data_IF_008847742282
#
_entry.id   IF_008847742282
#
_cell.length_a   1.000
_cell.length_b   1.000
_cell.length_c   1.000
_cell.angle_alpha   90.00
_cell.angle_beta   90.00
_cell.angle_gamma   90.00
#
_symmetry.space_group_name_H-M   'P 1'
#
loop_
_entity.id
_entity.type
_entity.pdbx_description
1 polymer ?
#
# COMPACT_ATOMS: atom_id res chain seq x y z
N UNK A 1 61.98 -0.40 7.56
CA UNK A 1 60.76 0.37 8.28
C UNK A 1 60.30 0.50 6.66
N UNK A 2 59.74 -0.19 5.59
CA UNK A 2 59.54 -0.25 4.24
C UNK A 2 58.52 -0.88 4.19
N UNK A 3 57.22 -0.76 4.77
CA UNK A 3 56.07 -1.14 4.72
C UNK A 3 55.10 -0.24 4.35
N UNK A 4 54.83 0.79 4.54
CA UNK A 4 53.53 2.00 4.77
C UNK A 4 52.93 2.67 3.78
N UNK A 5 53.91 2.72 2.21
CA UNK A 5 52.96 3.37 1.18
C UNK A 5 52.10 2.23 0.10
N UNK A 6 52.08 1.20 0.66
CA UNK A 6 51.39 0.13 -0.37
C UNK A 6 50.11 -0.22 0.72
N UNK A 7 50.44 0.01 2.03
CA UNK A 7 49.13 -0.25 2.80
C UNK A 7 48.22 1.23 2.75
N UNK A 8 48.78 2.21 2.34
CA UNK A 8 47.86 3.47 2.06
C UNK A 8 47.27 3.40 0.77
N UNK A 9 47.86 3.19 -0.05
CA UNK A 9 47.53 2.82 -1.45
C UNK A 9 46.60 1.65 -1.52
N UNK A 10 46.10 0.71 -0.88
CA UNK A 10 45.49 -0.54 -0.62
C UNK A 10 44.28 0.25 0.25
N UNK A 11 44.53 1.10 1.43
CA UNK A 11 43.06 1.47 2.01
C UNK A 11 42.44 2.87 1.05
N UNK A 12 43.22 3.58 0.76
CA UNK A 12 42.56 4.40 -0.21
C UNK A 12 41.83 3.52 -1.66
N UNK A 13 42.17 2.37 -2.25
CA UNK A 13 41.93 1.76 -3.50
C UNK A 13 40.29 1.27 -2.47
N UNK A 14 39.80 0.35 -1.32
CA UNK A 14 39.24 0.34 -0.37
C UNK A 14 38.16 0.79 -0.24
N UNK A 15 38.31 2.18 0.36
CA UNK A 15 37.78 3.64 0.30
C UNK A 15 37.02 3.85 -0.92
N UNK A 16 37.90 4.12 -1.67
CA UNK A 16 37.26 4.87 -3.22
C UNK A 16 35.93 3.42 -3.80
N UNK A 17 36.63 2.41 -3.78
CA UNK A 17 35.85 1.51 -4.38
C UNK A 17 34.28 1.27 -3.46
N UNK A 18 34.36 1.19 -2.35
CA UNK A 18 33.17 0.54 -1.34
C UNK A 18 32.32 2.19 -1.06
N UNK A 19 32.70 3.35 -1.21
CA UNK A 19 32.12 4.55 -1.58
C UNK A 19 31.57 4.59 -2.82
N UNK A 20 32.06 4.82 -3.69
CA UNK A 20 31.22 4.42 -4.85
C UNK A 20 31.13 3.68 -5.37
N UNK A 21 31.00 2.31 -4.95
CA UNK A 21 30.19 1.33 -5.41
C UNK A 21 30.69 0.63 -6.44
N UNK A 22 32.28 0.68 -6.69
CA UNK A 22 32.78 0.46 -8.16
C UNK A 22 32.37 -1.22 -7.86
N UNK A 23 31.78 -1.41 -9.39
CA UNK A 23 31.70 -3.13 -9.85
C UNK A 23 33.05 -3.68 -10.35
N UNK A 24 32.86 -5.02 -10.33
CA UNK A 24 34.39 -5.66 -10.86
C UNK A 24 35.61 -5.68 -10.55
N UNK A 25 35.80 -4.76 -9.39
CA UNK A 25 37.03 -4.29 -9.30
C UNK A 25 37.55 -5.18 -7.63
N UNK A 26 39.24 -6.25 -7.33
CA UNK A 26 39.07 -6.65 -6.32
C UNK A 26 40.08 -5.71 -5.44
N UNK A 27 39.45 -6.16 -4.32
CA UNK A 27 40.41 -4.88 -3.43
C UNK A 27 40.22 -6.04 -1.88
N UNK A 28 40.72 -5.23 -0.84
CA UNK A 28 41.06 -5.99 0.33
C UNK A 28 40.61 -5.68 1.32
N UNK A 29 39.26 -5.74 1.99
CA UNK A 29 38.63 -5.20 2.62
C UNK A 29 38.51 -6.40 3.89
N UNK A 30 39.06 -5.77 5.42
CA UNK A 30 38.95 -6.78 7.00
C UNK A 30 39.49 -7.46 6.55
N UNK A 31 41.09 -7.93 5.62
CA UNK A 31 41.69 -8.74 5.51
C UNK A 31 41.27 -9.67 4.80
N UNK A 32 40.37 -9.53 3.67
CA UNK A 32 39.74 -10.53 2.64
C UNK A 32 39.34 -10.13 1.58
N UNK A 33 39.98 -10.28 0.52
CA UNK A 33 40.19 -10.29 -0.91
C UNK A 33 38.42 -10.26 -1.47
N UNK A 34 37.89 -9.31 -1.79
CA UNK A 34 36.77 -8.67 -2.11
C UNK A 34 36.25 -7.95 -3.44
N UNK A 35 35.14 -8.46 -4.28
CA UNK A 35 34.77 -8.33 -5.73
C UNK A 35 33.52 -7.58 -4.94
N UNK A 36 32.87 -6.46 -5.46
CA UNK A 36 31.31 -5.95 -5.62
C UNK A 36 31.06 -6.47 -7.15
N UNK A 37 30.32 -7.37 -6.70
CA UNK A 37 29.61 -7.51 -8.20
C UNK A 37 28.60 -7.50 -8.58
N UNK A 38 27.30 -7.04 -9.37
CA UNK A 38 26.12 -6.43 -9.82
C UNK A 38 24.87 -6.79 -8.77
N UNK A 39 24.21 -5.88 -8.35
CA UNK A 39 23.65 -5.55 -7.06
C UNK A 39 22.19 -6.54 -7.48
N UNK A 40 21.86 -7.20 -6.83
CA UNK A 40 20.45 -7.87 -6.72
C UNK A 40 19.16 -7.09 -6.26
N UNK A 41 18.63 -7.38 -7.50
CA UNK A 41 16.84 -6.18 -7.33
C UNK A 41 17.61 -5.18 -7.64
N UNK A 42 17.02 -4.91 -9.26
CA UNK A 42 17.04 -3.76 -9.54
C UNK A 42 16.24 -3.98 -11.03
N UNK A 43 15.09 -4.04 -12.00
CA UNK A 43 15.03 -3.29 -12.92
C UNK A 43 14.78 -1.96 -13.14
N UNK A 44 16.06 -1.43 -13.16
CA UNK A 44 16.08 0.09 -13.66
C UNK A 44 15.24 0.80 -14.50
N UNK A 45 15.26 -0.12 -15.30
CA UNK A 45 15.20 0.11 -16.92
C UNK A 45 13.81 -0.49 -17.94
N UNK A 46 12.96 -0.26 -17.04
CA UNK A 46 11.86 -0.19 -17.55
C UNK A 46 11.16 1.12 -18.07
N UNK A 47 11.94 1.91 -18.33
CA UNK A 47 11.64 3.06 -19.50
C UNK A 47 9.85 2.52 -20.56
N UNK A 48 9.12 3.14 -20.49
CA UNK A 48 7.83 2.45 -20.68
C UNK A 48 8.10 2.52 -22.48
N UNK A 49 8.43 1.30 -23.00
CA UNK A 49 8.43 1.46 -24.59
C UNK A 49 6.83 1.06 -25.21
N UNK A 50 6.17 0.69 -24.01
CA UNK A 50 4.76 -0.13 -24.52
C UNK A 50 3.15 0.22 -23.89
N UNK A 51 3.63 1.14 -23.45
CA UNK A 51 2.00 2.09 -23.19
C UNK A 51 1.84 3.29 -24.19
N UNK A 52 0.73 3.23 -24.93
CA UNK A 52 0.62 4.37 -25.84
C UNK A 52 -0.02 5.46 -24.85
N UNK A 53 0.40 6.94 -25.92
CA UNK A 53 0.27 7.97 -25.17
C UNK A 53 -1.05 8.71 -25.79
N UNK A 54 -1.87 8.81 -24.95
CA UNK A 54 -3.18 9.48 -25.55
C UNK A 54 -3.29 10.53 -24.84
N UNK A 55 -4.20 11.64 -25.30
CA UNK A 55 -4.68 13.03 -24.80
C UNK A 55 -6.20 12.96 -24.85
N UNK A 56 -6.10 13.81 -23.58
CA UNK A 56 -7.82 14.17 -23.49
C UNK A 56 -8.21 15.64 -24.16
N UNK A 57 -9.42 16.37 -24.23
CA UNK A 57 -9.46 17.50 -24.76
C UNK A 57 -8.67 18.86 -24.38
N UNK A 58 -8.19 18.52 -23.21
CA UNK A 58 -7.63 19.23 -22.40
C UNK A 58 -5.57 19.28 -22.38
N UNK A 59 -5.28 18.79 -23.60
CA UNK A 59 -3.80 18.04 -23.45
C UNK A 59 -2.62 17.34 -22.91
N UNK A 60 -3.98 16.64 -21.89
CA UNK A 60 -3.54 15.56 -20.57
C UNK A 60 -3.05 14.77 -20.97
N UNK A 61 -1.60 14.31 -21.06
CA UNK A 61 -1.50 13.16 -21.39
C UNK A 61 -1.93 11.59 -20.36
N UNK A 62 -2.02 10.63 -21.36
CA UNK A 62 -2.30 9.01 -20.26
C UNK A 62 -1.85 8.14 -20.75
N UNK A 63 -1.33 7.40 -19.96
CA UNK A 63 -0.28 6.35 -20.44
C UNK A 63 -1.20 5.11 -20.38
N UNK A 64 -1.75 4.40 -22.09
CA UNK A 64 -2.30 3.50 -22.22
C UNK A 64 -1.80 2.02 -22.39
N UNK A 65 -2.14 1.04 -21.67
CA UNK A 65 -1.74 -0.23 -22.42
C UNK A 65 -2.23 -0.73 -23.34
N UNK A 66 -1.73 -0.32 -24.71
CA UNK A 66 -2.11 -0.83 -26.14
C UNK A 66 -2.63 -2.47 -25.77
N UNK A 67 -2.10 -3.66 -25.61
CA UNK A 67 -2.42 -4.44 -25.57
C UNK A 67 -3.95 -5.25 -24.54
N UNK A 68 -4.59 -4.56 -24.10
CA UNK A 68 -5.70 -4.84 -23.71
C UNK A 68 -5.63 -6.21 -22.14
N UNK A 69 -5.45 -5.51 -21.24
CA UNK A 69 -4.77 -6.68 -19.85
C UNK A 69 -5.85 -7.66 -19.94
N UNK A 70 -5.15 -8.75 -20.19
CA UNK A 70 -5.45 -10.23 -19.33
C UNK A 70 -4.54 -10.29 -18.42
N UNK A 71 -4.97 -10.65 -16.80
CA UNK A 71 -4.16 -11.37 -16.04
C UNK A 71 -2.78 -12.11 -16.21
N UNK A 72 -3.27 -12.49 -17.18
CA UNK A 72 -2.29 -13.69 -17.91
C UNK A 72 -1.17 -13.09 -18.11
N UNK A 73 -0.90 -11.84 -18.59
CA UNK A 73 -0.03 -10.90 -19.35
C UNK A 73 0.94 -10.14 -18.26
N UNK A 74 0.90 -10.69 -17.09
CA UNK A 74 1.17 -9.96 -15.87
C UNK A 74 2.74 -11.25 -15.34
N UNK A 75 2.34 -12.12 -16.11
CA UNK A 75 3.17 -13.60 -16.37
C UNK A 75 4.24 -13.64 -17.29
N UNK A 76 4.53 -12.48 -18.46
CA UNK A 76 5.10 -12.64 -19.69
C UNK A 76 6.42 -13.61 -19.92
N UNK A 77 6.27 -14.87 -20.36
CA UNK A 77 7.32 -15.45 -21.25
C UNK A 77 7.09 -15.23 -22.74
N UNK A 78 8.16 -14.77 -23.08
CA UNK A 78 8.06 -14.89 -24.96
C UNK A 78 7.13 -16.20 -25.45
N UNK A 79 6.66 -14.93 -27.34
CA UNK A 79 6.23 -15.94 -28.04
C UNK A 79 6.83 -17.58 -28.22
N UNK A 80 7.97 -17.23 -28.37
CA UNK A 80 8.61 -17.97 -29.07
C UNK A 80 8.78 -19.31 -27.74
N UNK A 81 9.13 -18.81 -26.82
CA UNK A 81 9.03 -19.82 -25.09
C UNK A 81 7.81 -20.59 -24.75
N UNK A 82 6.81 -19.79 -25.68
CA UNK A 82 5.41 -20.44 -25.45
C UNK A 82 5.15 -21.67 -26.67
N UNK A 83 5.67 -21.66 -28.04
CA UNK A 83 5.71 -21.87 -28.69
C UNK A 83 6.86 -23.24 -28.39
N UNK A 84 8.00 -23.23 -27.79
CA UNK A 84 8.79 -24.34 -27.44
C UNK A 84 8.19 -25.08 -26.40
N UNK A 85 7.20 -24.26 -25.71
CA UNK A 85 6.62 -25.09 -24.32
C UNK A 85 5.57 -26.26 -25.06
N UNK A 86 5.24 -25.45 -25.69
CA UNK A 86 3.45 -26.12 -25.85
C UNK A 86 3.85 -27.30 -26.75
N UNK A 87 4.84 -27.75 -26.89
CA UNK A 87 5.44 -29.08 -27.54
C UNK A 87 6.14 -29.87 -26.98
N UNK A 88 6.70 -29.47 -25.93
CA UNK A 88 7.56 -30.26 -25.20
C UNK A 88 7.36 -30.52 -23.67
N UNK A 89 6.07 -30.15 -23.13
CA UNK A 89 6.05 -29.98 -21.82
C UNK A 89 4.27 -30.51 -21.64
N UNK A 90 4.24 -31.32 -20.01
CA UNK A 90 2.76 -31.67 -19.64
C UNK A 90 1.81 -30.57 -18.63
N UNK A 91 0.70 -30.49 -18.83
CA UNK A 91 -0.19 -29.45 -18.76
C UNK A 91 0.10 -28.60 -17.03
N UNK A 92 0.85 -29.65 -16.00
CA UNK A 92 1.05 -29.04 -14.95
C UNK A 92 2.32 -27.91 -14.76
N UNK A 93 3.02 -27.65 -15.60
CA UNK A 93 4.44 -27.01 -15.88
C UNK A 93 4.31 -25.29 -15.94
N UNK A 94 3.50 -24.61 -15.74
CA UNK A 94 3.36 -23.17 -15.72
C UNK A 94 4.18 -22.17 -14.78
N UNK A 95 4.39 -22.78 -14.06
CA UNK A 95 5.25 -21.51 -13.16
C UNK A 95 5.77 -22.21 -11.63
N UNK A 96 6.87 -22.06 -11.07
CA UNK A 96 7.48 -22.82 -10.02
C UNK A 96 6.59 -23.47 -9.14
N UNK A 97 6.35 -24.24 -9.78
CA UNK A 97 5.36 -25.82 -9.12
C UNK A 97 5.69 -26.96 -9.98
N UNK A 98 7.04 -27.40 -9.01
CA UNK A 98 7.18 -28.57 -8.73
C UNK A 98 5.63 -29.45 -8.75
N UNK A 99 5.57 -30.78 -9.45
CA UNK A 99 4.72 -31.61 -8.53
C UNK A 99 4.78 -31.54 -7.18
N UNK A 100 3.62 -31.92 -6.57
CA UNK A 100 3.86 -32.44 -4.98
C UNK A 100 4.59 -33.90 -4.59
N UNK A 101 4.95 -34.50 -5.63
CA UNK A 101 5.47 -35.96 -5.62
C UNK A 101 7.02 -35.32 -5.59
N UNK A 102 7.41 -34.33 -5.84
CA UNK A 102 9.00 -34.34 -5.97
C UNK A 102 9.59 -33.31 -5.05
N UNK A 103 10.49 -34.40 -4.85
CA UNK A 103 11.02 -34.47 -3.45
C UNK A 103 12.30 -32.93 -2.81
N UNK A 104 11.90 -31.90 -3.88
CA UNK A 104 12.51 -30.73 -3.74
C UNK A 104 11.17 -29.38 -4.00
N UNK A 105 9.65 -30.19 -3.45
CA UNK A 105 8.58 -29.19 -3.64
C UNK A 105 8.41 -28.18 -2.25
N UNK A 106 8.30 -27.50 -2.29
CA UNK A 106 8.79 -26.30 -1.15
C UNK A 106 7.55 -26.80 -0.25
N UNK A 107 6.63 -27.22 0.10
CA UNK A 107 5.75 -28.18 0.98
C UNK A 107 6.35 -29.87 1.17
N UNK A 108 7.50 -30.08 1.12
CA UNK A 108 8.10 -30.90 1.15
C UNK A 108 9.91 -30.57 1.50
N UNK A 109 10.38 -29.18 2.02
CA UNK A 109 11.59 -28.99 2.56
C UNK A 109 11.21 -29.66 4.07
N UNK A 110 12.41 -30.74 4.43
CA UNK A 110 12.48 -31.16 5.56
C UNK A 110 11.95 -30.61 6.69
N UNK A 111 11.77 -30.42 8.13
CA UNK A 111 11.46 -30.18 9.45
C UNK A 111 13.01 -30.02 9.43
N UNK A 112 13.48 -29.31 10.35
CA UNK A 112 14.88 -29.39 11.13
C UNK A 112 14.37 -30.38 12.55
N UNK A 113 15.24 -31.69 11.78
CA UNK A 113 15.00 -32.88 12.53
C UNK A 113 15.25 -32.88 14.20
N UNK A 114 14.17 -32.46 15.00
CA UNK A 114 13.87 -33.17 16.33
C UNK A 114 12.46 -33.48 16.55
N UNK A 115 12.08 -34.91 16.29
CA UNK A 115 10.99 -35.20 16.67
C UNK A 115 9.69 -34.85 17.23
N UNK A 116 8.79 -35.38 15.88
CA UNK A 116 7.38 -36.16 16.48
C UNK A 116 6.48 -35.01 16.82
N UNK A 117 5.30 -34.33 16.08
CA UNK A 117 3.88 -34.73 16.06
C UNK A 117 3.16 -33.88 14.97
N UNK A 118 2.36 -34.94 14.55
CA UNK A 118 0.99 -34.08 13.62
C UNK A 118 1.54 -32.82 12.71
N UNK A 119 2.48 -32.91 11.44
CA UNK A 119 1.94 -31.29 10.84
C UNK A 119 1.69 -29.67 11.19
N UNK A 120 2.63 -29.21 11.87
CA UNK A 120 2.28 -27.85 12.04
C UNK A 120 4.03 -27.21 11.59
N UNK A 121 4.99 -27.62 11.46
CA UNK A 121 6.42 -26.88 10.82
C UNK A 121 6.50 -26.46 9.44
N UNK A 122 5.66 -27.08 8.50
CA UNK A 122 5.93 -26.52 7.68
C UNK A 122 5.29 -25.53 6.98
N UNK A 123 4.01 -24.75 7.67
CA UNK A 123 3.43 -23.94 7.85
C UNK A 123 4.06 -22.80 8.39
N UNK A 124 4.94 -22.95 9.72
CA UNK A 124 6.10 -22.23 10.36
C UNK A 124 6.85 -21.42 9.00
N UNK A 125 7.19 -22.42 8.47
CA UNK A 125 8.68 -21.44 7.81
C UNK A 125 8.31 -21.05 6.43
N UNK A 126 6.26 -21.45 5.81
CA UNK A 126 5.79 -20.31 5.05
C UNK A 126 5.75 -19.47 5.79
N UNK A 127 5.02 -19.46 6.51
CA UNK A 127 4.59 -18.51 7.30
C UNK A 127 5.44 -17.44 7.87
N UNK A 128 6.91 -17.86 7.90
CA UNK A 128 8.16 -17.01 8.41
C UNK A 128 8.62 -16.42 7.01
N UNK A 129 8.31 -16.95 5.89
CA UNK A 129 8.76 -16.59 4.46
C UNK A 129 7.80 -15.27 4.38
N UNK A 130 6.73 -16.08 4.47
CA UNK A 130 5.50 -14.84 3.93
C UNK A 130 5.73 -13.36 4.75
N UNK A 131 5.22 -14.12 6.31
CA UNK A 131 5.61 -12.94 7.02
C UNK A 131 6.45 -11.77 6.75
N UNK A 132 8.07 -12.09 6.62
CA UNK A 132 9.25 -11.57 6.18
C UNK A 132 8.89 -10.74 4.70
N UNK A 133 7.96 -11.48 4.24
CA UNK A 133 7.86 -10.53 2.71
C UNK A 133 6.30 -9.65 2.91
N UNK A 134 5.29 -9.90 3.45
CA UNK A 134 3.89 -9.29 3.29
C UNK A 134 3.53 -8.86 4.27
N UNK A 135 4.45 -8.45 5.69
CA UNK A 135 4.09 -7.91 6.94
C UNK A 135 4.75 -6.88 7.44
N UNK A 136 4.50 -5.87 7.82
CA UNK A 136 5.32 -4.59 8.47
C UNK A 136 4.68 -4.67 9.49
N UNK A 137 5.56 -4.45 10.71
CA UNK A 137 5.12 -4.66 12.03
C UNK A 137 5.31 -3.14 12.99
N UNK A 138 5.88 -1.83 12.27
CA UNK A 138 6.15 -1.17 12.53
C UNK A 138 5.71 0.27 12.03
N UNK A 139 5.35 0.03 11.01
CA UNK A 139 4.75 0.90 9.84
C UNK A 139 3.30 0.61 9.41
N UNK A 140 2.78 1.90 9.05
CA UNK A 140 1.16 1.48 8.52
C UNK A 140 1.24 1.68 7.27
N UNK A 141 0.27 0.37 6.38
CA UNK A 141 0.50 0.23 4.47
C UNK A 141 -0.37 1.67 4.25
N UNK A 142 -0.19 2.66 3.21
CA UNK A 142 -0.60 3.60 2.65
C UNK A 142 -0.87 2.37 1.33
N UNK A 143 -1.99 2.32 0.78
CA UNK A 143 -2.40 1.75 -0.03
C UNK A 143 -2.18 2.37 -1.91
N UNK A 144 -1.51 2.49 -2.38
CA UNK A 144 -1.60 3.36 -3.92
C UNK A 144 -2.19 2.41 -5.22
N UNK A 145 -3.76 2.38 -5.25
CA UNK A 145 -4.38 1.86 -6.01
C UNK A 145 -4.95 3.17 -7.15
N UNK A 146 -4.22 2.51 -8.40
CA UNK A 146 -3.77 3.19 -9.38
C UNK A 146 -4.80 2.95 -10.42
N UNK A 147 -5.78 3.55 -9.94
CA UNK A 147 -6.88 4.17 -10.71
C UNK A 147 -6.89 5.22 -12.09
N UNK A 148 -6.05 6.43 -11.99
CA UNK A 148 -5.93 7.08 -13.18
C UNK A 148 -4.32 6.58 -13.70
N UNK A 149 -4.54 6.28 -15.17
CA UNK A 149 -3.42 6.43 -16.21
C UNK A 149 -2.74 7.69 -16.53
N UNK A 150 -3.97 8.63 -15.91
CA UNK A 150 -2.99 10.10 -16.44
C UNK A 150 -1.68 10.10 -15.94
N UNK A 151 -0.70 10.56 -17.57
CA UNK A 151 1.28 10.21 -16.93
C UNK A 151 1.35 11.09 -15.20
N UNK A 152 1.02 12.35 -15.32
CA UNK A 152 1.05 13.25 -13.93
C UNK A 152 0.78 12.29 -12.56
N UNK A 153 -0.09 11.39 -12.58
CA UNK A 153 -0.70 11.06 -11.73
C UNK A 153 -0.30 9.26 -11.76
N UNK A 154 -0.01 8.38 -12.47
CA UNK A 154 0.36 7.44 -12.92
C UNK A 154 1.37 6.74 -11.98
N UNK A 155 1.17 6.51 -11.04
CA UNK A 155 1.93 5.94 -9.88
C UNK A 155 2.21 4.72 -10.40
N UNK A 156 1.67 3.94 -11.11
CA UNK A 156 1.31 2.75 -10.94
C UNK A 156 2.15 1.72 -11.95
N UNK A 157 3.66 1.43 -11.19
CA UNK A 157 4.55 0.72 -11.54
C UNK A 157 5.28 1.20 -10.35
N UNK A 158 5.51 0.16 -9.53
CA UNK A 158 6.97 0.24 -8.27
C UNK A 158 8.11 0.73 -8.68
N UNK A 159 8.18 0.79 -10.41
CA UNK A 159 9.43 1.48 -11.43
C UNK A 159 9.43 3.00 -11.48
N UNK A 160 8.46 3.19 -11.08
CA UNK A 160 8.49 4.63 -11.57
C UNK A 160 8.11 5.77 -10.25
N UNK A 161 8.44 5.90 -9.42
CA UNK A 161 8.69 6.62 -8.66
C UNK A 161 9.19 7.70 -8.98
N UNK A 162 9.12 9.32 -9.49
CA UNK A 162 9.96 10.47 -10.13
C UNK A 162 10.29 11.34 -9.09
N UNK A 163 10.53 10.81 -7.83
CA UNK A 163 10.93 11.37 -6.76
C UNK A 163 12.56 10.40 -6.42
N UNK A 164 13.17 11.47 -6.99
CA UNK A 164 14.86 11.03 -6.78
C UNK A 164 15.15 10.89 -5.48
N UNK A 165 14.36 11.48 -4.95
CA UNK A 165 14.69 11.73 -2.86
C UNK A 165 14.07 10.13 -2.19
N UNK A 166 13.21 9.21 -2.31
CA UNK A 166 12.87 8.57 -1.79
C UNK A 166 13.44 6.66 -2.49
N UNK A 167 14.05 6.04 -1.83
CA UNK A 167 14.22 5.11 -2.44
C UNK A 167 13.06 4.07 -1.85
N UNK A 168 12.32 3.39 -2.64
CA UNK A 168 11.29 2.28 -1.55
C UNK A 168 11.69 0.90 -1.42
N UNK A 169 13.29 1.24 -1.11
CA UNK A 169 14.30 -0.36 -1.05
C UNK A 169 14.87 -0.09 0.03
N UNK A 170 15.01 -1.55 1.37
CA UNK A 170 15.81 -1.49 1.83
C UNK A 170 17.54 -2.01 1.32
N UNK A 171 18.14 -1.35 1.43
CA UNK A 171 19.31 -2.12 0.49
C UNK A 171 20.72 -2.69 1.84
N UNK A 172 20.45 -3.87 1.50
CA UNK A 172 21.40 -4.74 2.87
C UNK A 172 22.42 -5.17 1.52
N UNK A 173 23.74 -4.72 2.20
CA UNK A 173 25.07 -4.97 1.30
C UNK A 173 25.09 -7.23 2.01
N UNK A 174 25.36 -7.91 0.93
CA UNK A 174 25.15 -9.25 1.74
C UNK A 174 27.05 -9.54 0.93
N UNK A 175 27.48 -10.45 1.60
CA UNK A 175 28.82 -11.04 1.29
C UNK A 175 28.75 -12.26 1.01
N UNK A 176 28.68 -13.27 -0.32
CA UNK A 176 28.89 -14.43 -0.29
C UNK A 176 30.64 -15.03 -0.68
N UNK A 177 31.04 -15.87 0.16
CA UNK A 177 32.84 -16.32 -0.12
C UNK A 177 31.94 -17.39 -1.44
N UNK A 178 32.73 -16.78 -2.83
CA UNK A 178 32.57 -17.74 -3.86
C UNK A 178 33.91 -17.79 -4.50
N UNK A 179 34.27 -19.14 -5.35
CA UNK A 179 35.64 -19.58 -5.83
C UNK A 179 35.38 -19.42 -7.46
N UNK A 180 36.35 -18.64 -7.68
CA UNK A 180 36.52 -17.79 -8.71
C UNK A 180 37.72 -18.33 -9.33
N UNK A 181 38.27 -18.54 -10.94
CA UNK A 181 39.19 -17.94 -11.29
C UNK A 181 40.82 -17.62 -10.46
N UNK A 182 40.33 -16.20 -9.71
CA UNK A 182 41.58 -15.46 -8.66
C UNK A 182 41.43 -16.27 -7.69
N UNK A 183 41.05 -17.35 -7.17
CA UNK A 183 40.66 -18.14 -6.14
C UNK A 183 39.41 -17.65 -5.24
N UNK A 184 39.15 -18.07 -4.17
CA UNK A 184 38.29 -17.33 -3.03
C UNK A 184 37.96 -16.05 -2.74
N UNK A 185 36.90 -15.37 -3.43
CA UNK A 185 36.83 -14.19 -3.29
C UNK A 185 35.50 -13.69 -2.57
N UNK A 186 35.41 -13.06 -1.67
CA UNK A 186 34.06 -12.69 -0.98
C UNK A 186 33.15 -11.45 -2.21
N UNK A 187 32.50 -12.20 -2.23
CA UNK A 187 31.31 -11.64 -3.38
C UNK A 187 31.01 -11.00 -2.81
N UNK A 188 30.79 -9.14 -2.52
CA UNK A 188 29.61 -8.43 -2.13
C UNK A 188 28.59 -7.82 -3.53
N UNK A 189 27.49 -7.69 -2.84
CA UNK A 189 26.13 -7.94 -3.42
C UNK A 189 25.29 -6.33 -2.99
N UNK A 190 24.56 -5.76 -3.37
CA UNK A 190 23.55 -4.89 -2.54
C UNK A 190 22.11 -5.87 -3.13
N UNK A 191 21.47 -5.98 -1.97
CA UNK A 191 19.96 -6.57 -2.49
C UNK A 191 18.99 -5.42 -1.62
N UNK A 192 18.69 -4.74 -2.95
CA UNK A 192 17.56 -3.78 -3.08
C UNK A 192 16.24 -4.37 -2.84
N UNK A 193 15.55 -4.48 -1.49
CA UNK A 193 14.32 -5.18 -1.61
C UNK A 193 13.24 -4.28 -1.36
N UNK A 194 11.95 -4.17 -1.54
CA UNK A 194 11.01 -3.91 -1.58
C UNK A 194 10.31 -3.85 0.33
N UNK A 195 9.56 -2.93 1.04
CA UNK A 195 9.12 -3.03 2.37
C UNK A 195 8.06 -4.13 2.41
N UNK A 196 7.39 -4.77 0.91
CA UNK A 196 7.03 -5.68 1.00
C UNK A 196 6.61 -6.24 -0.43
N UNK A 197 6.71 -7.91 -0.42
CA UNK A 197 6.62 -8.06 -1.62
C UNK A 197 5.36 -8.89 -1.60
N UNK A 198 4.39 -8.76 -1.86
CA UNK A 198 3.14 -9.58 -2.51
C UNK A 198 3.38 -9.97 -3.58
N UNK A 199 4.36 -10.26 -4.99
CA UNK A 199 4.35 -11.02 -5.63
C UNK A 199 4.55 -12.49 -5.64
N UNK A 200 5.04 -12.50 -4.40
CA UNK A 200 5.19 -14.38 -3.81
C UNK A 200 3.44 -14.86 -3.84
N UNK A 201 2.33 -13.94 -3.32
CA UNK A 201 1.35 -14.40 -3.56
C UNK A 201 0.82 -14.97 -5.11
N UNK A 202 1.30 -14.89 -5.90
CA UNK A 202 0.49 -14.96 -7.19
C UNK A 202 1.50 -16.55 -7.40
N UNK A 203 2.32 -17.18 -6.70
CA UNK A 203 3.32 -18.00 -6.86
C UNK A 203 2.17 -19.66 -6.70
N UNK A 204 1.06 -19.52 -6.24
CA UNK A 204 0.24 -20.24 -5.92
C UNK A 204 -0.81 -20.07 -5.00
N UNK A 205 -2.15 -21.12 -5.05
CA UNK A 205 -3.54 -20.73 -4.54
C UNK A 205 -2.92 -20.67 -2.61
N UNK A 206 -1.98 -21.54 -2.15
CA UNK A 206 -1.74 -21.60 -1.17
C UNK A 206 -0.93 -20.47 -0.59
N UNK A 207 -0.21 -20.33 -0.95
CA UNK A 207 0.38 -18.63 -0.86
C UNK A 207 -0.34 -17.73 -0.68
N UNK A 208 -1.34 -17.29 -2.05
CA UNK A 208 -2.21 -16.34 -1.85
C UNK A 208 -3.11 -16.71 -0.85
N UNK A 209 -4.00 -17.89 -0.23
CA UNK A 209 -4.49 -17.71 0.35
C UNK A 209 -3.77 -17.54 1.97
N UNK A 210 -2.20 -18.10 2.45
CA UNK A 210 -2.05 -17.93 3.89
C UNK A 210 -1.45 -16.65 3.90
N UNK A 211 -0.82 -15.93 2.59
CA UNK A 211 -0.02 -15.14 2.59
C UNK A 211 -0.64 -13.79 2.27
N UNK A 212 -2.13 -13.61 1.71
CA UNK A 212 -3.01 -12.65 1.56
C UNK A 212 -3.98 -12.56 3.20
N UNK A 213 -4.03 -13.50 3.88
CA UNK A 213 -4.51 -13.85 6.07
C UNK A 213 -3.15 -12.62 5.79
N UNK A 214 -1.76 -12.82 5.84
CA UNK A 214 -0.83 -12.54 6.70
C UNK A 214 -0.92 -10.80 6.19
N UNK A 215 -0.97 -10.79 5.15
CA UNK A 215 -0.99 -9.80 4.47
C UNK A 215 -2.66 -8.42 5.20
N UNK A 216 -3.49 -8.73 4.55
CA UNK A 216 -4.62 -8.12 5.30
C UNK A 216 -4.82 -7.97 6.74
N UNK A 217 -4.43 -8.92 7.28
CA UNK A 217 -4.79 -9.61 8.75
C UNK A 217 -4.06 -8.59 9.91
N UNK A 218 -3.06 -8.71 9.47
CA UNK A 218 -2.02 -8.29 10.76
C UNK A 218 -1.32 -6.93 10.07
N UNK A 219 -1.57 -6.40 8.84
CA UNK A 219 -1.16 -5.34 9.13
C UNK A 219 -2.08 -3.90 9.53
N UNK A 220 -1.79 -2.77 9.65
CA UNK A 220 -2.23 -1.63 9.29
C UNK A 220 -2.33 -0.84 8.66
N UNK A 221 -3.85 -0.69 8.39
CA UNK A 221 -3.74 0.30 6.33
C UNK A 221 -3.71 1.87 7.13
N UNK A 222 -3.49 2.82 6.36
CA UNK A 222 -3.99 3.93 6.67
C UNK A 222 -4.85 5.03 5.06
N UNK A 223 -5.28 5.43 5.71
CA UNK A 223 -5.77 5.93 4.24
C UNK A 223 -6.21 7.62 4.78
N UNK A 224 -5.91 8.67 3.42
CA UNK A 224 -6.11 9.75 3.76
C UNK A 224 -7.95 10.12 3.18
N UNK A 225 -8.64 11.38 3.40
CA UNK A 225 -9.58 11.44 3.08
C UNK A 225 -9.65 11.93 1.24
N UNK A 226 -10.50 11.99 0.49
CA UNK A 226 -10.67 11.97 -0.86
C UNK A 226 -10.87 13.59 -0.84
N UNK A 227 -9.55 14.05 -2.34
CA UNK A 227 -10.00 15.26 -2.83
C UNK A 227 -10.72 15.23 -4.31
N UNK A 228 -12.32 15.99 -4.22
CA UNK A 228 -13.30 15.69 -5.57
C UNK A 228 -12.34 16.65 -6.54
N UNK A 229 -11.28 17.43 -6.17
CA UNK A 229 -10.83 18.07 -7.56
C UNK A 229 -10.59 17.20 -8.91
N UNK A 230 -10.41 18.10 -9.99
CA UNK A 230 -10.29 17.16 -11.23
C UNK A 230 -8.94 16.80 -11.07
N UNK A 231 -7.60 17.39 -10.22
CA UNK A 231 -6.21 17.08 -10.03
C UNK A 231 -5.73 15.60 -9.29
N UNK A 232 -7.00 15.74 -8.17
CA UNK A 232 -6.79 14.83 -7.01
C UNK A 232 -7.58 13.49 -7.46
N UNK A 233 -8.95 13.92 -7.77
CA UNK A 233 -9.48 12.44 -8.84
C UNK A 233 -9.30 13.15 -9.79
N UNK A 234 -8.64 12.49 -10.62
CA UNK A 234 -8.33 12.06 -11.91
C UNK A 234 -9.16 11.03 -12.99
N UNK A 235 -9.70 11.72 -14.06
CA UNK A 235 -10.02 10.58 -14.84
C UNK A 235 -9.35 9.68 -15.36
N UNK A 236 -9.65 8.93 -16.08
CA UNK A 236 -8.44 7.76 -16.88
C UNK A 236 -8.66 7.75 -18.25
N UNK A 237 -7.90 7.39 -19.02
CA UNK A 237 -8.46 6.48 -20.54
C UNK A 237 -8.79 5.34 -20.41
N UNK A 238 -10.14 4.81 -20.43
CA UNK A 238 -10.45 3.83 -20.92
C UNK A 238 -11.32 3.34 -21.73
N UNK A 239 -10.89 2.06 -22.82
CA UNK A 239 -11.75 1.82 -23.89
C UNK A 239 -11.70 3.36 -24.71
N UNK A 240 -10.96 4.00 -25.38
CA UNK A 240 -10.79 4.88 -25.82
C UNK A 240 -11.02 6.07 -25.66
N UNK A 241 -11.70 6.28 -24.33
CA UNK A 241 -12.44 7.73 -23.93
C UNK A 241 -12.21 7.83 -22.82
N UNK A 242 -12.05 9.24 -22.22
CA UNK A 242 -11.98 9.93 -20.93
C UNK A 242 -12.93 9.68 -20.29
N UNK A 243 -12.69 8.79 -18.89
CA UNK A 243 -13.69 7.92 -18.12
C UNK A 243 -13.38 9.03 -16.45
N UNK A 244 -14.40 9.63 -16.23
CA UNK A 244 -14.29 10.17 -14.46
C UNK A 244 -15.78 9.96 -13.65
N UNK A 245 -16.18 9.18 -13.77
CA UNK A 245 -17.23 9.07 -12.59
C UNK A 245 -17.23 10.24 -11.73
N UNK A 246 -18.19 10.87 -10.97
CA UNK A 246 -18.19 11.49 -10.14
C UNK A 246 -17.64 11.72 -8.90
N UNK A 247 -17.02 12.02 -8.04
CA UNK A 247 -16.21 11.87 -6.99
C UNK A 247 -17.09 12.34 -5.84
N UNK A 248 -18.18 13.13 -5.84
CA UNK A 248 -18.92 13.62 -4.75
C UNK A 248 -19.10 12.83 -3.85
N UNK A 249 -18.76 11.80 -2.81
CA UNK A 249 -19.70 11.13 -1.93
C UNK A 249 -21.01 11.82 -1.59
N UNK A 250 -22.31 10.82 -0.97
CA UNK A 250 -23.37 10.90 -0.14
C UNK A 250 -23.50 11.96 0.43
N UNK A 251 -24.34 12.91 0.53
CA UNK A 251 -24.38 13.28 2.07
C UNK A 251 -25.91 13.88 2.25
N UNK A 252 -26.33 14.10 3.46
CA UNK A 252 -27.75 14.28 4.12
C UNK A 252 -28.14 15.46 3.55
N UNK A 253 -28.89 16.05 3.43
CA UNK A 253 -29.65 17.21 2.88
C UNK A 253 -30.98 17.15 4.25
N UNK A 254 -30.84 18.61 4.62
CA UNK A 254 -31.96 18.59 5.54
C UNK A 254 -33.50 18.46 5.18
N UNK A 255 -33.82 17.74 3.51
CA UNK A 255 -35.11 17.70 2.82
C UNK A 255 -35.79 16.39 3.51
N UNK A 256 -37.15 16.04 3.27
CA UNK A 256 -37.50 14.85 4.06
C UNK A 256 -37.44 13.42 3.62
N UNK A 257 -36.64 13.66 2.48
CA UNK A 257 -36.58 12.61 1.49
C UNK A 257 -34.96 11.94 1.81
N UNK A 258 -34.14 12.59 2.51
CA UNK A 258 -32.72 12.63 2.60
C UNK A 258 -32.24 11.32 3.27
N UNK A 259 -32.71 10.84 4.29
CA UNK A 259 -31.86 9.82 4.69
C UNK A 259 -31.92 8.61 4.05
N UNK A 260 -33.00 8.23 3.17
CA UNK A 260 -33.75 7.02 2.36
C UNK A 260 -32.92 7.19 1.11
N UNK A 261 -33.01 8.47 0.32
CA UNK A 261 -31.71 8.65 -0.52
C UNK A 261 -30.54 8.08 -0.28
N UNK A 262 -30.02 8.92 0.57
CA UNK A 262 -28.46 8.70 1.51
C UNK A 262 -28.02 7.10 1.60
N UNK A 263 -29.06 6.24 2.16
CA UNK A 263 -28.80 4.88 2.51
C UNK A 263 -29.08 4.40 1.10
N UNK A 264 -29.45 4.47 0.28
CA UNK A 264 -29.85 3.62 -1.25
C UNK A 264 -28.55 4.17 -1.86
N UNK A 265 -28.17 4.70 -1.43
CA UNK A 265 -26.46 5.45 -2.53
C UNK A 265 -25.50 4.31 -1.60
N UNK A 266 -25.28 4.64 -0.29
CA UNK A 266 -24.42 3.70 0.37
C UNK A 266 -24.56 2.21 -0.18
N UNK A 267 -25.72 2.00 -0.19
CA UNK A 267 -26.36 0.17 0.23
C UNK A 267 -25.64 -0.05 -1.86
N UNK A 268 -25.99 0.98 -2.74
CA UNK A 268 -25.21 0.82 -3.79
C UNK A 268 -23.74 0.67 -3.91
N UNK A 269 -22.91 1.89 -3.50
CA UNK A 269 -21.54 1.30 -3.05
C UNK A 269 -21.06 0.13 -2.76
N UNK A 270 -21.76 -0.59 -1.53
CA UNK A 270 -21.31 -1.81 -1.19
C UNK A 270 -21.88 -2.95 -2.03
N UNK A 271 -22.66 -2.80 -2.20
CA UNK A 271 -23.03 -3.63 -3.59
C UNK A 271 -22.17 -3.72 -4.42
N UNK A 272 -21.43 -2.66 -5.38
CA UNK A 272 -20.88 -2.77 -6.21
C UNK A 272 -19.47 -3.33 -5.84
N UNK A 273 -19.24 -2.74 -4.88
CA UNK A 273 -17.61 -3.13 -3.78
C UNK A 273 -17.79 -5.06 -4.12
N UNK A 274 -18.64 -5.64 -3.26
CA UNK A 274 -18.91 -6.81 -3.33
C UNK A 274 -19.02 -7.58 -3.93
N UNK A 275 -19.62 -7.29 -5.11
CA UNK A 275 -20.10 -7.95 -6.40
C UNK A 275 -18.29 -7.55 -7.40
N UNK A 276 -17.67 -6.55 -6.95
CA UNK A 276 -16.80 -6.29 -8.08
C UNK A 276 -16.74 -6.09 -9.40
N UNK A 277 -17.89 -5.18 -9.20
CA UNK A 277 -18.47 -4.68 -10.79
C UNK A 277 -17.04 -4.06 -11.61
N UNK A 278 -17.06 -4.16 -12.76
CA UNK A 278 -16.34 -3.13 -13.65
C UNK A 278 -15.94 -2.18 -13.57
N UNK A 279 -15.06 -1.56 -13.66
CA UNK A 279 -14.46 0.07 -13.44
C UNK A 279 -15.56 0.90 -13.71
N UNK A 280 -15.99 0.55 -14.95
CA UNK A 280 -16.84 1.56 -15.76
C UNK A 280 -18.60 1.53 -14.73
N UNK A 281 -18.64 0.44 -14.28
CA UNK A 281 -19.71 0.61 -13.48
C UNK A 281 -19.99 1.23 -12.13
N UNK A 282 -18.73 0.95 -11.70
CA UNK A 282 -18.40 1.86 -10.40
C UNK A 282 -19.18 2.59 -9.99
N UNK A 283 -19.70 3.36 -8.77
CA UNK A 283 -20.05 4.59 -8.66
C UNK A 283 -18.71 5.01 -8.42
N UNK A 284 -18.84 7.06 -8.94
CA UNK A 284 -17.83 7.57 -8.97
C UNK A 284 -16.82 7.90 -7.24
N UNK A 285 -17.69 7.56 -6.49
CA UNK A 285 -17.06 8.06 -4.97
C UNK A 285 -16.51 7.13 -4.54
N UNK A 286 -16.51 5.65 -4.76
CA UNK A 286 -15.83 4.69 -4.55
C UNK A 286 -14.24 4.73 -5.20
N UNK A 287 -14.94 4.67 -7.34
CA UNK A 287 -13.72 5.03 -7.47
C UNK A 287 -12.33 5.80 -7.39
N UNK A 288 -12.66 7.07 -7.00
CA UNK A 288 -12.14 8.13 -6.79
C UNK A 288 -11.57 7.82 -4.65
N UNK A 289 -12.24 7.81 -4.40
CA UNK A 289 -12.21 7.37 -2.46
C UNK A 289 -11.06 6.51 -1.95
N UNK A 290 -9.91 6.48 -1.53
CA UNK A 290 -8.25 5.54 -1.26
C UNK A 290 -9.17 4.49 -0.88
N UNK A 291 -9.71 4.86 0.37
CA UNK A 291 -10.46 3.28 1.62
C UNK A 291 -11.12 2.34 0.68
N UNK A 292 -12.15 3.41 0.13
CA UNK A 292 -13.62 3.01 -0.63
C UNK A 292 -13.05 1.80 -1.69
N UNK A 293 -11.83 2.13 -2.73
CA UNK A 293 -11.77 2.17 -3.60
C UNK A 293 -10.47 0.93 -3.52
N UNK A 294 -9.57 0.61 -2.44
CA UNK A 294 -9.00 -0.46 -2.06
C UNK A 294 -9.67 -1.68 -1.39
N UNK A 295 -11.16 -1.52 -0.90
CA UNK A 295 -11.81 -2.53 -0.66
C UNK A 295 -12.20 -2.65 -1.73
N UNK A 296 -12.71 -2.17 -3.33
CA UNK A 296 -13.50 -2.52 -4.06
C UNK A 296 -12.12 -3.72 -4.69
N UNK A 297 -10.58 -2.82 -4.84
CA UNK A 297 -9.57 -3.74 -5.38
C UNK A 297 -9.40 -4.85 -4.42
N UNK A 298 -9.59 -5.08 -3.12
CA UNK A 298 -9.43 -6.64 -3.16
C UNK A 298 -10.61 -7.51 -2.60
N UNK A 299 -11.31 -6.96 -2.73
CA UNK A 299 -12.83 -7.45 -2.59
C UNK A 299 -12.94 -7.78 -1.21
N UNK A 300 -14.48 -8.45 -1.17
CA UNK A 300 -15.08 -8.69 0.19
C UNK A 300 -14.51 -9.50 0.74
N UNK A 301 -13.83 -10.96 0.50
CA UNK A 301 -13.26 -11.85 1.72
C UNK A 301 -11.68 -10.88 2.20
N UNK A 302 -11.00 -10.64 1.26
CA UNK A 302 -10.22 -10.14 1.63
C UNK A 302 -10.02 -8.42 3.03
N UNK A 303 -11.37 -7.76 2.59
CA UNK A 303 -11.97 -6.76 3.34
C UNK A 303 -12.16 -7.13 4.84
N UNK A 304 -13.09 -7.97 5.27
CA UNK A 304 -13.57 -9.05 6.13
C UNK A 304 -12.10 -9.37 6.97
N UNK A 305 -11.03 -9.96 6.39
CA UNK A 305 -9.69 -10.02 7.15
C UNK A 305 -9.20 -8.76 7.65
N UNK A 306 -9.08 -7.73 7.61
CA UNK A 306 -8.88 -6.08 7.89
C UNK A 306 -9.12 -6.40 9.13
N UNK A 307 -8.20 -5.92 10.31
CA UNK A 307 -8.27 -5.70 11.57
C UNK A 307 -8.15 -4.43 12.01
N UNK A 308 -6.88 -3.58 11.28
CA UNK A 308 -6.01 -2.52 11.67
C UNK A 308 -6.77 -1.22 11.16
N UNK A 309 -7.50 -0.33 11.10
CA UNK A 309 -7.59 0.87 10.06
C UNK A 309 -7.10 1.98 10.73
N UNK A 310 -6.49 3.02 9.64
CA UNK A 310 -5.89 4.30 10.35
C UNK A 310 -6.47 5.46 9.19
N UNK A 311 -6.74 6.50 9.62
CA UNK A 311 -7.72 7.49 8.67
C UNK A 311 -7.30 9.01 9.22
N UNK A 312 -6.23 9.71 8.37
CA UNK A 312 -6.07 10.75 8.43
C UNK A 312 -6.99 11.86 7.36
N UNK A 313 -6.90 13.07 8.19
CA UNK A 313 -7.61 14.02 7.54
C UNK A 313 -8.49 15.41 8.39
N UNK A 314 -8.48 16.56 7.57
CA UNK A 314 -9.31 17.34 8.62
C UNK A 314 -10.32 17.77 8.67
N UNK A 315 -10.75 18.19 9.74
CA UNK A 315 -12.53 18.52 10.27
C UNK A 315 -12.81 19.98 10.31
N UNK A 316 -12.93 19.95 8.70
CA UNK A 316 -13.94 21.26 8.15
C UNK A 316 -14.79 22.19 8.58
N UNK A 317 -14.05 23.17 9.14
CA UNK A 317 -15.51 24.01 10.02
C UNK A 317 -15.55 25.43 8.95
N UNK A 318 -14.95 25.83 8.28
CA UNK A 318 -15.00 26.87 7.12
C UNK A 318 -15.65 26.23 5.56
N UNK A 319 -16.38 27.13 4.52
CA UNK A 319 -16.86 27.40 3.87
C UNK A 319 -15.45 27.34 2.93
N UNK A 320 -15.37 26.49 1.43
CA UNK A 320 -14.35 26.67 0.92
C UNK A 320 -14.99 27.56 0.08
N UNK A 321 -14.20 28.85 -0.25
CA UNK A 321 -14.46 29.86 -1.44
C UNK A 321 -14.15 29.15 -2.80
N UNK A 322 -14.62 30.08 -3.67
CA UNK A 322 -14.59 28.95 -5.59
C UNK A 322 -13.58 29.25 -5.37
N UNK A 323 -12.60 27.97 -6.05
CA UNK A 323 -11.19 28.08 -6.47
C UNK A 323 -10.17 27.34 -5.52
N UNK A 324 -10.61 27.30 -4.18
CA UNK A 324 -9.47 26.47 -3.03
C UNK A 324 -10.66 25.43 -2.84
N UNK A 325 -10.12 23.69 -2.87
CA UNK A 325 -10.98 22.79 -2.94
C UNK A 325 -9.98 22.01 -1.92
N UNK A 326 -10.35 22.10 -0.73
CA UNK A 326 -9.85 20.86 0.61
C UNK A 326 -10.32 19.54 0.43
N UNK A 327 -9.37 19.00 0.93
CA UNK A 327 -9.65 17.12 1.07
C UNK A 327 -10.91 17.12 1.92
N UNK A 328 -12.12 16.16 1.64
CA UNK A 328 -12.63 15.92 1.94
C UNK A 328 -13.18 15.76 3.57
N UNK A 329 -14.15 16.51 4.28
CA UNK A 329 -14.10 16.81 5.95
C UNK A 329 -14.52 14.95 5.94
N UNK A 330 -13.26 15.02 7.24
CA UNK A 330 -12.93 13.54 7.97
C UNK A 330 -14.67 13.34 8.58
N UNK A 331 -15.13 13.87 9.36
CA UNK A 331 -16.62 13.23 9.90
C UNK A 331 -17.27 13.00 8.92
N UNK A 332 -17.59 13.69 7.56
CA UNK A 332 -18.67 13.44 6.22
C UNK A 332 -18.47 12.34 5.49
N UNK A 333 -16.97 12.54 5.62
CA UNK A 333 -16.23 11.59 5.37
C UNK A 333 -16.98 9.41 5.78
N UNK A 334 -16.33 9.79 7.38
CA UNK A 334 -16.88 8.76 8.20
C UNK A 334 -18.52 8.48 7.96
N UNK A 335 -19.70 9.22 8.22
CA UNK A 335 -20.85 9.08 7.93
C UNK A 335 -21.32 7.89 6.37
N UNK A 336 -20.43 7.89 5.19
CA UNK A 336 -20.06 7.22 4.38
C UNK A 336 -19.29 5.72 5.07
N UNK A 337 -18.14 6.32 5.48
CA UNK A 337 -17.16 4.82 5.96
C UNK A 337 -17.84 3.65 7.23
N UNK A 338 -18.53 4.47 7.65
CA UNK A 338 -18.99 3.46 9.02
C UNK A 338 -20.01 2.50 8.30
N UNK A 339 -20.97 2.59 7.37
CA UNK A 339 -22.14 1.41 6.76
C UNK A 339 -21.21 0.82 6.33
N UNK A 340 -19.98 0.72 5.48
CA UNK A 340 -19.38 0.26 4.50
C UNK A 340 -18.88 -0.53 5.53
N UNK A 341 -17.92 0.02 6.42
CA UNK A 341 -17.07 -0.98 7.52
C UNK A 341 -17.74 -2.20 8.28
N UNK A 342 -19.32 -1.56 8.51
CA UNK A 342 -20.17 -2.53 8.83
C UNK A 342 -20.33 -3.44 8.28
N UNK A 343 -20.75 -3.03 7.28
CA UNK A 343 -20.79 -4.51 6.18
C UNK A 343 -19.85 -5.28 5.36
N UNK A 344 -18.95 -4.58 5.67
CA UNK A 344 -17.40 -5.09 4.51
C UNK A 344 -16.26 -5.74 5.58
N UNK A 345 -16.34 -5.13 6.35
CA UNK A 345 -15.03 -5.26 7.54
C UNK A 345 -15.44 -5.34 8.64
N UNK A 346 -15.88 -6.48 9.18
CA UNK A 346 -16.79 -6.72 10.31
C UNK A 346 -15.43 -7.56 11.29
N UNK A 347 -14.46 -7.34 10.83
CA UNK A 347 -13.04 -7.82 11.58
C UNK A 347 -12.14 -6.75 12.23
N UNK A 348 -12.84 -5.59 11.33
CA UNK A 348 -12.14 -4.45 12.27
C UNK A 348 -12.12 -3.90 13.67
N UNK A 349 -10.62 -4.26 14.50
CA UNK A 349 -11.16 -4.06 16.02
C UNK A 349 -10.47 -2.79 16.28
N UNK A 350 -9.43 -2.93 15.55
CA UNK A 350 -8.70 -1.28 16.21
C UNK A 350 -8.80 -0.31 15.30
N UNK A 351 -9.66 0.96 15.04
CA UNK A 351 -9.57 2.36 15.02
C UNK A 351 -8.53 3.55 15.21
N UNK A 352 -7.99 3.63 14.57
CA UNK A 352 -6.83 5.00 14.61
C UNK A 352 -7.27 6.27 13.72
N UNK A 353 -7.92 7.43 14.20
CA UNK A 353 -8.33 8.81 13.98
C UNK A 353 -7.25 9.57 13.94
N UNK A 354 -6.35 10.22 12.72
CA UNK A 354 -5.29 10.79 13.23
C UNK A 354 -6.63 12.30 12.21
N UNK A 355 -6.94 13.21 13.23
CA UNK A 355 -7.38 14.30 13.18
C UNK A 355 -6.68 15.69 13.63
N UNK A 356 -6.61 15.98 12.08
CA UNK A 356 -6.44 17.43 12.09
C UNK A 356 -7.51 19.27 12.12
N UNK A 357 -7.35 19.75 12.61
CA UNK A 357 -7.88 21.21 13.21
C UNK A 357 -8.13 21.53 11.70
N UNK A 358 -8.92 22.20 11.23
CA UNK A 358 -9.09 23.16 10.11
C UNK A 358 -8.28 24.67 10.14
N UNK A 359 -7.36 24.37 9.07
CA UNK A 359 -6.76 25.41 8.95
C UNK A 359 -7.02 26.88 8.87
N UNK A 360 -7.95 27.31 8.15
CA UNK A 360 -8.79 28.36 8.39
C UNK A 360 -10.51 28.44 9.09
N UNK A 361 -10.12 27.79 10.54
CA UNK A 361 -11.40 27.69 11.27
C UNK A 361 -11.28 28.99 12.14
N UNK A 362 -11.92 29.97 12.17
CA UNK A 362 -11.86 31.19 13.07
C UNK A 362 -12.61 31.08 14.52
N UNK A 363 -13.21 29.99 13.97
CA UNK A 363 -14.25 29.46 15.05
C UNK A 363 -14.18 27.98 15.89
N UNK A 364 -13.44 28.30 16.98
CA UNK A 364 -13.08 26.64 17.64
C UNK A 364 -14.62 26.42 18.42
N UNK A 365 -15.51 26.87 18.29
CA UNK A 365 -16.43 26.33 19.30
C UNK A 365 -16.96 25.38 18.16
N UNK A 366 -16.97 25.70 16.87
CA UNK A 366 -17.80 24.92 15.65
C UNK A 366 -17.19 23.78 15.97
N UNK A 367 -15.96 23.86 15.86
CA UNK A 367 -14.82 22.56 15.81
C UNK A 367 -15.52 21.44 16.70
N UNK A 368 -15.27 21.89 18.32
CA UNK A 368 -15.73 21.39 19.41
C UNK A 368 -16.79 20.95 18.98
N UNK A 369 -18.38 21.39 18.81
CA UNK A 369 -19.44 20.92 18.71
C UNK A 369 -19.33 19.78 17.39
N UNK A 370 -18.88 19.93 16.13
CA UNK A 370 -19.06 19.12 15.20
C UNK A 370 -18.00 17.57 15.79
N UNK A 371 -17.13 17.89 16.35
CA UNK A 371 -15.80 16.57 16.93
C UNK A 371 -17.21 16.12 17.80
N UNK A 372 -17.42 16.77 19.21
CA UNK A 372 -18.32 15.89 20.02
C UNK A 372 -19.38 15.21 19.43
N UNK A 373 -20.30 15.91 18.72
CA UNK A 373 -21.62 15.28 18.06
C UNK A 373 -20.95 14.14 17.43
N UNK A 374 -19.92 14.26 16.34
CA UNK A 374 -19.63 12.64 15.62
C UNK A 374 -18.63 11.64 16.88
N UNK A 375 -18.15 12.10 17.98
CA UNK A 375 -17.65 10.65 18.65
C UNK A 375 -19.01 10.53 19.58
N UNK A 376 -19.83 11.38 19.93
CA UNK A 376 -20.99 10.66 21.05
C UNK A 376 -22.15 10.22 20.27
N UNK A 377 -22.24 10.55 19.40
CA UNK A 377 -23.20 10.20 18.21
C UNK A 377 -22.60 8.80 16.92
N UNK A 378 -22.42 9.48 15.81
CA UNK A 378 -22.13 8.70 14.78
C UNK A 378 -20.84 7.57 14.87
N UNK A 379 -20.30 8.01 15.35
CA UNK A 379 -18.78 6.99 15.90
C UNK A 379 -19.40 5.76 16.56
N UNK A 380 -20.13 5.70 17.25
CA UNK A 380 -20.52 4.61 18.51
C UNK A 380 -21.16 3.57 17.75
N UNK A 381 -21.51 4.12 16.10
CA UNK A 381 -22.76 2.87 15.68
C UNK A 381 -21.33 2.21 14.75
N UNK A 382 -20.18 2.03 14.78
CA UNK A 382 -19.50 1.05 14.79
C UNK A 382 -19.72 -0.11 15.15
N UNK A 383 -19.63 -1.32 14.29
CA UNK A 383 -20.06 -2.82 15.41
C UNK A 383 -18.98 -3.13 16.00
N UNK A 384 -17.68 -3.72 14.83
CA UNK A 384 -17.27 -4.26 15.05
C UNK A 384 -15.52 -3.81 15.84
N UNK A 385 -15.63 -2.82 16.36
CA UNK A 385 -14.19 -1.80 16.65
C UNK A 385 -14.61 -2.20 18.44
N UNK A 386 -13.62 -2.31 18.88
CA UNK A 386 -13.54 -2.28 20.39
C UNK A 386 -12.15 -1.79 20.67
N UNK A 387 -11.67 -0.91 19.79
CA UNK A 387 -9.71 -0.36 20.15
C UNK A 387 -9.83 1.16 19.45
N UNK A 388 -10.38 2.25 19.86
CA UNK A 388 -10.36 3.57 19.36
C UNK A 388 -9.40 3.95 19.86
N UNK A 389 -8.51 5.15 18.76
CA UNK A 389 -7.20 5.62 18.92
C UNK A 389 -7.82 6.77 18.17
N UNK A 390 -7.78 8.02 18.83
CA UNK A 390 -7.39 9.49 18.46
C UNK A 390 -6.22 10.09 18.51
N UNK A 391 -5.45 10.52 17.88
CA UNK A 391 -4.53 11.28 17.50
C UNK A 391 -4.76 12.78 16.73
N UNK A 392 -3.97 14.00 17.69
CA UNK A 392 -4.29 14.92 17.42
C UNK A 392 -2.82 15.41 16.32
N UNK A 393 -3.19 15.70 14.97
CA UNK A 393 -2.44 15.97 13.96
C UNK A 393 -1.87 17.82 14.23
N UNK A 394 -0.68 17.36 15.18
CA UNK A 394 0.05 18.86 15.34
C UNK A 394 0.46 19.57 14.10
N UNK A 395 0.01 20.10 13.44
CA UNK A 395 0.98 20.67 12.07
C UNK A 395 1.94 21.51 12.73
N UNK A 396 3.02 21.87 12.60
CA UNK A 396 4.41 22.36 13.16
C UNK A 396 3.98 23.60 12.00
N UNK A 397 3.98 24.84 12.77
CA UNK A 397 3.99 25.86 12.08
C UNK A 397 2.67 27.65 11.86
N UNK A 398 1.58 26.44 13.10
CA UNK A 398 0.71 27.88 13.31
C UNK A 398 0.54 28.11 14.89
N UNK A 399 2.11 29.17 14.65
CA UNK A 399 1.23 30.51 16.01
C UNK A 399 -0.33 31.04 15.26
N UNK A 400 -0.89 30.84 16.33
CA UNK A 400 -2.30 31.97 16.45
C UNK A 400 -1.66 33.04 16.19
N UNK A 401 -2.26 34.12 15.41
CA UNK A 401 -1.98 35.15 15.07
C UNK A 401 -2.06 36.12 16.68
N UNK A 402 -2.71 35.42 17.67
CA UNK A 402 -2.85 36.20 18.98
C UNK A 402 -2.40 35.63 19.82
N UNK A 403 -1.35 34.66 20.20
CA UNK A 403 -0.64 34.38 21.21
C UNK A 403 -1.86 33.14 22.14
N UNK A 404 -2.98 33.13 21.91
CA UNK A 404 -4.19 32.10 22.37
C UNK A 404 -4.17 31.21 22.50
N UNK A 405 -2.91 30.28 23.49
CA UNK A 405 -2.98 28.83 23.25
C UNK A 405 -3.62 27.63 23.69
N UNK A 406 -5.37 28.29 23.31
CA UNK A 406 -6.69 27.65 23.43
C UNK A 406 -6.56 26.16 21.87
N UNK A 407 -5.35 25.09 21.84
CA UNK A 407 -5.48 24.20 20.89
C UNK A 407 -6.59 23.52 22.01
N UNK A 408 -7.80 22.99 21.04
CA UNK A 408 -8.88 22.13 21.98
C UNK A 408 -7.78 20.75 20.80
N UNK A 409 -7.59 19.64 22.02
CA UNK A 409 -7.28 18.36 22.22
C UNK A 409 -7.94 17.52 21.61
N UNK A 410 -8.61 17.30 20.15
CA UNK A 410 -10.00 16.18 19.75
C UNK A 410 -9.28 14.76 20.44
N UNK A 411 -8.30 14.66 20.98
CA UNK A 411 -8.07 13.60 22.25
C UNK A 411 -9.15 13.41 23.16
N UNK A 412 -8.82 15.03 23.86
CA UNK A 412 -9.62 14.88 25.12
C UNK A 412 -11.61 14.88 24.79
N UNK A 413 -11.82 15.36 23.47
CA UNK A 413 -12.98 15.69 23.08
C UNK A 413 -13.40 14.22 22.85
N UNK A 414 -12.45 12.93 22.17
CA UNK A 414 -12.96 11.56 22.15
C UNK A 414 -12.90 10.80 23.57
N UNK A 415 -12.53 11.39 24.88
CA UNK A 415 -12.36 10.45 25.66
C UNK A 415 -13.82 9.44 26.29
N UNK A 416 -14.47 9.87 26.22
CA UNK A 416 -15.97 9.10 26.54
C UNK A 416 -16.21 7.97 25.39
N UNK A 417 -16.12 8.91 24.67
CA UNK A 417 -15.80 7.19 23.21
C UNK A 417 -14.93 6.20 23.31
N UNK A 418 -13.85 6.75 23.61
CA UNK A 418 -12.57 6.06 23.23
C UNK A 418 -13.08 5.20 24.47
N UNK A 419 -13.28 5.36 25.85
CA UNK A 419 -14.24 4.08 26.99
C UNK A 419 -14.91 3.58 26.81
N UNK A 420 -15.82 4.49 25.89
CA UNK A 420 -17.23 3.75 25.28
C UNK A 420 -16.99 2.06 24.76
N UNK A 421 -15.44 2.13 23.92
CA UNK A 421 -15.69 0.97 22.80
C UNK A 421 -14.32 0.49 23.78
N UNK A 422 -13.56 0.58 24.66
CA UNK A 422 -12.79 -0.44 25.77
C UNK A 422 -13.79 -1.01 26.94
N UNK A 423 -15.07 -0.49 27.14
CA UNK A 423 -15.97 -1.06 28.03
C UNK A 423 -16.67 -2.38 26.99
N UNK A 424 -16.85 -2.07 25.89
CA UNK A 424 -17.53 -3.01 25.12
C UNK A 424 -16.39 -4.09 24.69
N UNK A 425 -15.31 -4.18 24.66
CA UNK A 425 -14.54 -5.13 24.62
C UNK A 425 -14.12 -5.97 26.06
N UNK A 426 -14.55 -5.68 26.89
CA UNK A 426 -14.58 -5.84 28.30
C UNK A 426 -15.94 -7.04 28.22
#
# INVERSE_FOLDING_TARGET
MENDSDIDKEKLLTEHVTKRWIKNVIFIRDGQKCIIANDIGHRKNFWYPWFEEHFDDRRRKYCVDPRGRTLKEVDHTSKNRRAFMKDTLHKSEKGWHLPRSHDRHIFKFPQVSIIKANFPRAAEIIDNILGHLVQIMDAALVPQIATTNWKKKFTGSPHHTTSQDCYPYTTTEIGVLTTTIHGKLMVLRRVHQGQIDATCLRVCRAWNQTGGRLLYRFNRYDFKTNNPTKDASPGSWIDGSFWRPSPNKPFVIARDDSPRIFNARIQKGIRDIQRQVAIKKLVGWVYHDPFLRFLHMIGANNAALLRTLSFSGEVRCHQCEWGHFCDDCLLESFRVYIPVMNALCPNVQKLILNVKTDSQARAVNIFERKVREFFEGELRELRSVTELVVVDLIVNGYELPDGDTRSVSTAQLAELTVSHFRERAS
#
